data_IF_853983070921
#
_entry.id   IF_853983070921
#
_cell.length_a   1.000
_cell.length_b   1.000
_cell.length_c   1.000
_cell.angle_alpha   90.00
_cell.angle_beta   90.00
_cell.angle_gamma   90.00
#
_symmetry.space_group_name_H-M   'P 1'
#
loop_
_entity.id
_entity.type
_entity.pdbx_description
1 polymer ?
#
# COMPACT_ATOMS: atom_id res chain seq x y z
N UNK A 1 -15.81 3.35 -36.25
CA UNK A 1 -15.99 4.28 -35.24
C UNK A 1 -14.17 4.82 -34.63
N UNK A 2 -14.14 6.07 -34.52
CA UNK A 2 -12.55 6.66 -34.69
C UNK A 2 -12.56 6.06 -33.05
N UNK A 3 -11.15 5.65 -32.91
CA UNK A 3 -10.22 5.00 -31.87
C UNK A 3 -10.71 6.37 -30.72
N UNK A 4 -11.69 5.66 -29.24
CA UNK A 4 -11.40 6.30 -28.07
C UNK A 4 -10.07 6.89 -27.93
N UNK A 5 -9.73 8.40 -27.97
CA UNK A 5 -8.61 8.28 -26.97
C UNK A 5 -8.50 8.90 -25.82
N UNK A 6 -8.59 7.42 -24.96
CA UNK A 6 -8.73 7.92 -23.63
C UNK A 6 -7.02 9.53 -23.19
N UNK A 7 -7.54 10.33 -22.72
CA UNK A 7 -6.84 11.56 -22.32
C UNK A 7 -6.45 10.96 -20.41
N UNK A 8 -5.20 10.89 -20.59
CA UNK A 8 -4.66 10.98 -18.68
C UNK A 8 -5.33 12.11 -17.99
N UNK A 9 -6.01 11.35 -17.39
CA UNK A 9 -6.55 12.52 -16.47
C UNK A 9 -6.05 11.93 -14.61
N UNK A 10 -6.30 12.93 -13.49
CA UNK A 10 -6.24 12.61 -12.37
C UNK A 10 -6.58 11.16 -11.87
N UNK A 11 -6.18 10.95 -10.90
CA UNK A 11 -6.66 9.58 -10.07
C UNK A 11 -6.81 8.46 -10.84
N UNK A 12 -6.10 8.54 -12.28
CA UNK A 12 -6.67 7.20 -13.43
C UNK A 12 -6.61 5.77 -12.71
N UNK A 13 -5.57 5.81 -11.88
CA UNK A 13 -4.72 4.23 -11.50
C UNK A 13 -5.49 4.14 -10.51
N UNK A 14 -6.08 4.56 -9.93
CA UNK A 14 -7.02 4.80 -8.42
C UNK A 14 -8.35 3.83 -8.89
N UNK A 15 -8.64 4.77 -9.42
CA UNK A 15 -9.85 4.79 -10.58
C UNK A 15 -9.83 3.48 -11.53
N UNK A 16 -9.21 3.12 -12.13
CA UNK A 16 -8.55 1.50 -12.69
C UNK A 16 -8.88 0.53 -11.67
N UNK A 17 -8.02 0.82 -10.73
CA UNK A 17 -8.05 -0.04 -9.61
C UNK A 17 -9.39 -0.65 -9.31
N UNK A 18 -10.10 0.45 -8.66
CA UNK A 18 -11.53 0.33 -7.86
C UNK A 18 -12.56 -0.24 -8.90
N UNK A 19 -12.37 0.25 -10.45
CA UNK A 19 -13.37 0.07 -11.40
C UNK A 19 -12.94 -1.77 -11.84
N UNK A 20 -11.97 -2.26 -11.47
CA UNK A 20 -11.50 -3.60 -11.66
C UNK A 20 -11.93 -4.43 -10.38
N UNK A 21 -12.63 -4.03 -9.65
CA UNK A 21 -12.82 -4.42 -7.77
C UNK A 21 -14.48 -5.31 -8.33
N UNK A 22 -13.87 -6.66 -7.97
CA UNK A 22 -15.37 -7.26 -7.86
C UNK A 22 -16.01 -7.70 -6.49
N UNK A 23 -15.14 -7.73 -5.39
CA UNK A 23 -15.57 -7.56 -3.73
C UNK A 23 -14.28 -7.81 -3.25
N UNK A 24 -14.58 -6.94 -1.78
CA UNK A 24 -13.70 -7.09 -0.44
C UNK A 24 -14.66 -7.36 0.73
N UNK A 25 -13.62 -8.22 0.51
CA UNK A 25 -14.57 -9.05 2.43
C UNK A 25 -13.39 -9.03 3.40
N UNK A 26 -13.52 -7.87 4.24
CA UNK A 26 -12.66 -7.87 5.99
C UNK A 26 -12.80 -9.03 7.04
N UNK A 27 -12.07 -9.71 7.22
CA UNK A 27 -11.37 -10.61 8.09
C UNK A 27 -10.95 -10.23 9.23
N UNK A 28 -11.98 -10.29 10.66
CA UNK A 28 -11.37 -9.73 12.02
C UNK A 28 -11.94 -10.28 12.88
N UNK A 29 -11.04 -10.73 14.31
CA UNK A 29 -11.38 -11.43 15.15
C UNK A 29 -11.73 -10.29 16.45
N UNK A 30 -12.87 -10.27 17.11
CA UNK A 30 -12.77 -9.77 18.41
C UNK A 30 -12.86 -11.04 19.37
N UNK A 31 -11.93 -10.46 20.16
CA UNK A 31 -11.03 -11.49 21.38
C UNK A 31 -11.73 -11.98 22.11
N UNK A 32 -12.30 -12.80 22.19
CA UNK A 32 -12.80 -13.55 22.97
C UNK A 32 -12.35 -14.03 24.24
N UNK A 33 -12.21 -13.90 25.40
CA UNK A 33 -11.32 -14.56 25.99
C UNK A 33 -11.83 -15.86 26.83
N UNK A 34 -12.54 -16.19 26.28
CA UNK A 34 -14.00 -17.50 26.67
C UNK A 34 -13.68 -19.08 25.71
N UNK A 35 -13.05 -18.26 25.02
CA UNK A 35 -12.55 -19.33 23.79
C UNK A 35 -12.04 -20.56 24.39
N UNK A 36 -10.79 -22.01 24.24
CA UNK A 36 -10.32 -22.61 24.22
C UNK A 36 -9.70 -22.24 22.41
N UNK A 37 -8.23 -22.61 22.46
CA UNK A 37 -7.47 -22.39 21.98
C UNK A 37 -7.61 -22.84 20.26
N UNK A 38 -8.59 -24.19 20.70
CA UNK A 38 -9.04 -24.48 19.05
C UNK A 38 -10.51 -24.36 18.47
N UNK A 39 -11.17 -22.84 19.20
CA UNK A 39 -12.36 -22.54 18.64
C UNK A 39 -12.25 -20.82 17.93
N UNK A 40 -13.12 -20.98 16.67
CA UNK A 40 -12.96 -19.69 16.08
C UNK A 40 -13.88 -19.23 16.68
N UNK A 41 -13.56 -17.42 16.89
CA UNK A 41 -13.65 -16.62 17.56
C UNK A 41 -15.95 -16.20 17.14
N UNK A 42 -16.50 -15.95 17.71
CA UNK A 42 -17.84 -16.39 16.76
C UNK A 42 -18.33 -14.29 16.55
N UNK A 43 -17.74 -13.53 17.43
CA UNK A 43 -18.64 -12.06 17.31
C UNK A 43 -18.19 -11.37 15.91
N UNK A 44 -18.49 -10.98 15.01
CA UNK A 44 -18.28 -9.67 13.75
C UNK A 44 -18.76 -8.17 14.17
N UNK A 45 -17.76 -7.28 14.65
CA UNK A 45 -18.03 -6.03 15.10
C UNK A 45 -17.40 -4.80 15.49
N UNK A 46 -18.11 -3.72 15.59
CA UNK A 46 -16.76 -2.76 17.03
C UNK A 46 -16.77 -3.10 18.40
N UNK A 47 -15.65 -2.67 18.99
CA UNK A 47 -15.11 -2.96 20.47
C UNK A 47 -14.77 -1.71 20.36
N UNK A 48 -14.89 -0.83 21.82
CA UNK A 48 -14.16 0.33 22.22
C UNK A 48 -12.99 -0.24 23.39
N UNK A 49 -12.37 1.01 23.60
CA UNK A 49 -11.41 0.71 24.85
C UNK A 49 -11.90 0.43 26.23
N UNK A 50 -13.13 1.11 26.40
CA UNK A 50 -13.65 0.96 27.47
C UNK A 50 -14.46 -0.55 27.94
N UNK A 51 -14.63 -1.03 26.54
CA UNK A 51 -15.49 -2.34 26.33
C UNK A 51 -14.54 -3.50 26.42
N UNK A 52 -13.00 -3.17 25.65
CA UNK A 52 -11.96 -4.46 25.52
C UNK A 52 -11.63 -4.19 26.94
N UNK A 53 -10.78 -3.31 27.64
CA UNK A 53 -10.48 -3.76 28.75
C UNK A 53 -10.51 -4.86 29.98
N UNK A 54 -11.53 -5.55 29.67
CA UNK A 54 -11.27 -6.60 30.27
C UNK A 54 -11.26 -8.49 29.22
N UNK A 55 -11.26 -8.25 28.10
CA UNK A 55 -11.27 -8.99 27.05
C UNK A 55 -10.37 -10.16 26.46
N UNK A 56 -8.86 -9.39 27.13
CA UNK A 56 -7.85 -10.04 26.53
C UNK A 56 -7.55 -10.72 27.32
N UNK A 57 -7.79 -12.34 26.63
CA UNK A 57 -6.73 -13.45 27.00
C UNK A 57 -5.47 -12.80 27.17
N UNK A 58 -4.21 -13.19 28.39
CA UNK A 58 -3.12 -13.17 28.26
C UNK A 58 -2.19 -14.48 27.29
N UNK A 59 -2.55 -14.16 26.39
CA UNK A 59 -1.88 -15.16 25.41
C UNK A 59 -0.85 -15.07 25.43
N UNK A 60 0.18 -15.17 25.31
CA UNK A 60 1.62 -15.11 25.33
C UNK A 60 2.25 -14.85 24.38
N UNK A 61 2.20 -13.38 24.07
CA UNK A 61 2.53 -12.64 23.03
C UNK A 61 4.06 -12.49 22.87
N UNK A 62 4.73 -13.81 22.32
CA UNK A 62 5.81 -13.58 22.25
C UNK A 62 6.53 -12.60 21.49
N UNK A 63 7.82 -11.83 21.02
CA UNK A 63 8.59 -10.94 20.43
C UNK A 63 8.07 -11.13 19.15
N UNK A 64 8.09 -12.06 18.46
CA UNK A 64 7.64 -12.21 17.09
C UNK A 64 6.23 -12.19 16.53
N UNK A 65 4.93 -11.99 17.38
CA UNK A 65 4.06 -11.27 17.15
C UNK A 65 3.79 -10.20 17.33
N UNK A 66 4.94 -9.18 18.23
CA UNK A 66 4.84 -8.03 18.50
C UNK A 66 5.63 -7.79 16.86
N UNK A 67 6.98 -8.41 16.60
CA UNK A 67 7.72 -7.85 15.65
C UNK A 67 6.37 -7.71 14.43
N UNK A 68 5.78 -8.41 13.89
CA UNK A 68 4.93 -8.52 12.84
C UNK A 68 3.86 -7.29 13.10
N UNK A 69 3.23 -7.07 14.88
CA UNK A 69 2.23 -6.23 14.60
C UNK A 69 3.14 -4.68 14.76
N UNK A 70 4.35 -4.37 14.84
CA UNK A 70 5.00 -3.37 14.41
C UNK A 70 5.63 -2.78 13.00
N UNK A 71 5.81 -4.20 12.39
CA UNK A 71 6.06 -3.93 11.07
C UNK A 71 4.71 -3.54 9.97
N UNK A 72 3.40 -4.23 10.34
CA UNK A 72 2.50 -3.66 9.80
C UNK A 72 1.64 -2.32 10.22
N UNK A 73 2.26 -2.13 11.67
CA UNK A 73 1.77 -0.66 11.76
C UNK A 73 3.16 0.73 11.27
N UNK A 74 4.32 0.36 11.33
CA UNK A 74 4.97 1.18 10.48
C UNK A 74 4.77 1.48 8.74
N UNK A 75 4.35 0.05 8.45
CA UNK A 75 4.05 -0.03 6.77
C UNK A 75 2.11 0.77 7.18
N UNK A 76 1.67 0.86 8.16
CA UNK A 76 -0.03 1.36 8.39
C UNK A 76 -0.90 -0.04 7.42
N UNK A 77 -0.51 -0.29 5.85
CA UNK A 77 -1.29 -1.27 5.23
C UNK A 77 -0.02 -2.59 4.21
N UNK A 78 -0.27 -3.26 4.93
CA UNK A 78 0.89 -4.52 4.26
C UNK A 78 0.18 -5.82 3.60
N UNK A 79 0.18 -6.10 2.49
CA UNK A 79 0.28 -7.11 1.65
C UNK A 79 2.13 -8.01 2.65
N UNK A 80 1.21 -9.50 2.51
CA UNK A 80 2.22 -10.55 2.91
C UNK A 80 3.31 -10.21 2.66
N UNK A 81 4.12 -10.25 1.50
CA UNK A 81 5.08 -10.18 0.91
C UNK A 81 6.16 -8.98 1.29
N UNK A 82 5.12 -8.16 1.51
CA UNK A 82 6.01 -6.72 2.18
C UNK A 82 5.82 -6.99 3.92
N UNK A 83 5.62 -7.78 4.47
CA UNK A 83 5.84 -8.28 6.20
C UNK A 83 6.95 -9.12 5.84
N UNK A 84 7.16 -10.37 5.05
CA UNK A 84 7.95 -10.83 4.96
C UNK A 84 9.34 -10.40 4.45
N UNK A 85 9.15 -9.34 3.62
CA UNK A 85 10.48 -8.55 3.11
C UNK A 85 11.23 -8.03 4.56
N UNK A 86 10.17 -6.89 5.28
CA UNK A 86 10.23 -6.31 6.04
C UNK A 86 11.01 -6.89 7.19
N UNK A 87 10.36 -8.28 7.66
CA UNK A 87 10.40 -8.89 9.44
C UNK A 87 11.70 -10.05 8.99
N UNK A 88 12.08 -9.94 7.40
CA UNK A 88 13.39 -10.95 7.23
C UNK A 88 12.95 -12.19 7.44
N UNK A 89 11.95 -12.77 8.40
CA UNK A 89 11.74 -14.32 8.50
C UNK A 89 11.15 -14.83 7.49
N UNK A 90 11.64 -16.51 7.64
CA UNK A 90 11.21 -17.33 6.22
C UNK A 90 9.94 -17.23 6.31
N UNK A 91 9.13 -17.15 5.08
CA UNK A 91 8.45 -17.15 4.29
C UNK A 91 7.30 -17.97 5.13
N UNK A 92 7.54 -19.52 5.32
CA UNK A 92 6.51 -19.95 6.04
C UNK A 92 6.22 -19.85 7.40
N UNK A 93 7.04 -19.79 7.96
CA UNK A 93 6.80 -18.65 9.18
C UNK A 93 6.27 -17.75 9.70
N UNK A 94 6.55 -16.63 8.58
CA UNK A 94 5.92 -15.50 8.62
C UNK A 94 4.44 -15.81 8.43
N UNK A 95 4.05 -16.34 7.18
CA UNK A 95 2.54 -16.67 6.76
C UNK A 95 2.11 -17.36 8.20
N UNK A 96 2.42 -18.67 8.72
CA UNK A 96 1.83 -18.41 9.76
C UNK A 96 1.56 -17.79 11.15
N UNK A 97 2.65 -17.20 11.61
CA UNK A 97 2.53 -15.42 12.18
C UNK A 97 1.54 -14.48 11.81
N UNK A 98 1.58 -14.25 10.85
CA UNK A 98 0.36 -13.59 10.48
C UNK A 98 -0.79 -13.48 10.81
N UNK A 99 -1.25 -14.77 10.10
CA UNK A 99 -2.31 -15.98 10.56
C UNK A 99 -2.56 -15.77 12.38
N UNK A 100 -1.87 -16.29 12.66
CA UNK A 100 -1.91 -16.17 14.42
C UNK A 100 -2.16 -14.70 14.90
N UNK A 101 -1.40 -13.49 14.30
CA UNK A 101 -1.75 -12.49 14.42
C UNK A 101 -3.27 -11.49 14.24
N UNK A 102 -3.98 -12.51 13.22
CA UNK A 102 -5.22 -12.15 12.30
C UNK A 102 -6.28 -12.69 13.61
N UNK A 103 -5.80 -13.91 13.93
CA UNK A 103 -6.69 -14.94 14.57
C UNK A 103 -6.90 -14.21 16.30
N UNK A 104 -5.44 -14.24 16.68
CA UNK A 104 -5.61 -13.32 17.75
C UNK A 104 -6.20 -11.73 18.12
N UNK A 105 -6.95 -11.41 16.59
CA UNK A 105 -7.32 -9.47 16.93
C UNK A 105 -5.90 -8.59 16.88
N UNK A 106 -4.63 -9.23 16.63
CA UNK A 106 -3.75 -8.41 16.80
C UNK A 106 -3.72 -7.63 15.58
N UNK A 107 -4.11 -8.23 14.16
CA UNK A 107 -4.44 -7.54 12.95
C UNK A 107 -5.67 -8.07 12.40
N UNK A 108 -6.25 -6.95 11.45
CA UNK A 108 -7.10 -7.40 10.02
C UNK A 108 -6.70 -7.59 9.26
N UNK A 109 -7.47 -8.71 8.41
CA UNK A 109 -6.89 -8.80 6.98
C UNK A 109 -8.42 -8.45 5.94
N UNK A 110 -8.07 -7.68 4.99
CA UNK A 110 -8.78 -7.29 3.80
C UNK A 110 -8.22 -7.80 2.40
N UNK A 111 -9.34 -9.40 1.97
CA UNK A 111 -9.23 -9.47 0.50
C UNK A 111 -10.01 -9.04 -0.24
N UNK A 112 -8.81 -8.27 -0.94
CA UNK A 112 -9.62 -7.65 -2.33
C UNK A 112 -8.96 -8.65 -3.38
N UNK A 113 -10.62 -8.84 -4.09
CA UNK A 113 -10.31 -9.76 -5.01
C UNK A 113 -10.66 -8.53 -6.73
N UNK A 114 -10.24 -8.77 -7.99
CA UNK A 114 -10.65 -7.96 -8.86
C UNK A 114 -11.29 -8.66 -9.54
N UNK A 115 -11.90 -8.74 -10.69
CA UNK A 115 -12.73 -9.11 -11.98
C UNK A 115 -12.08 -10.20 -12.81
N UNK A 116 -10.94 -9.82 -12.68
CA UNK A 116 -9.64 -11.11 -13.26
C UNK A 116 -9.53 -12.28 -12.54
N UNK A 117 -10.05 -12.30 -11.07
CA UNK A 117 -9.53 -13.57 -10.38
C UNK A 117 -8.30 -13.41 -9.69
N UNK A 118 -7.64 -12.22 -10.24
CA UNK A 118 -6.45 -11.85 -8.82
C UNK A 118 -6.57 -11.34 -7.47
N UNK A 119 -6.18 -11.35 -6.61
CA UNK A 119 -6.31 -10.77 -5.42
C UNK A 119 -5.23 -10.60 -4.14
N UNK A 120 -5.28 -9.26 -3.43
CA UNK A 120 -4.34 -9.35 -2.55
C UNK A 120 -5.09 -9.24 -1.62
N UNK A 121 -4.31 -9.43 -0.10
CA UNK A 121 -4.20 -9.80 1.12
C UNK A 121 -3.68 -8.41 1.83
N UNK A 122 -4.46 -7.54 2.46
CA UNK A 122 -4.15 -6.51 2.92
C UNK A 122 -4.22 -6.95 4.58
N UNK A 123 -3.39 -6.48 5.34
CA UNK A 123 -3.06 -6.36 6.56
C UNK A 123 -2.86 -5.11 7.34
N UNK A 124 -3.95 -4.72 8.42
CA UNK A 124 -3.60 -3.46 8.91
C UNK A 124 -4.03 -4.11 10.46
N UNK A 125 -3.40 -3.34 11.48
CA UNK A 125 -3.41 -3.10 12.99
C UNK A 125 -4.98 -3.43 13.35
N UNK A 126 -5.13 -4.62 14.15
CA UNK A 126 -6.50 -4.54 14.90
C UNK A 126 -6.45 -3.79 16.20
N UNK A 127 -7.95 -3.81 16.71
CA UNK A 127 -7.86 -3.53 18.43
C UNK A 127 -6.57 -4.02 19.36
N UNK A 128 -6.31 -5.24 18.85
CA UNK A 128 -5.19 -5.75 20.25
C UNK A 128 -4.18 -5.37 19.72
N UNK A 129 -3.79 -5.42 18.19
CA UNK A 129 -2.48 -4.98 18.10
C UNK A 129 -2.42 -3.34 18.26
N UNK A 130 -3.21 -2.80 18.70
CA UNK A 130 -3.03 -1.20 19.17
C UNK A 130 -2.88 -1.58 20.63
N UNK A 131 -3.00 -2.00 21.45
CA UNK A 131 -3.29 -2.41 22.63
C UNK A 131 -1.54 -3.32 23.21
N UNK A 132 -1.46 -4.03 22.26
CA UNK A 132 -0.05 -4.71 22.93
C UNK A 132 1.44 -3.70 21.96
N UNK A 133 0.87 -2.78 21.10
CA UNK A 133 1.99 -1.67 21.02
C UNK A 133 2.02 -0.25 21.69
N UNK A 134 0.51 0.02 22.71
CA UNK A 134 0.75 0.47 23.59
C UNK A 134 1.45 0.25 24.63
N UNK A 135 1.45 -1.21 25.05
CA UNK A 135 2.03 -1.79 26.09
C UNK A 135 3.58 -1.88 25.86
N UNK A 136 3.91 -2.31 24.55
CA UNK A 136 5.34 -2.25 24.65
C UNK A 136 6.04 -0.85 24.34
N UNK A 137 5.50 0.44 24.47
CA UNK A 137 5.78 1.32 24.21
C UNK A 137 5.60 1.97 22.98
N UNK A 138 5.22 1.37 21.89
CA UNK A 138 5.57 1.71 20.40
C UNK A 138 3.86 2.38 20.16
N UNK A 139 4.48 3.78 19.63
CA UNK A 139 3.54 4.56 19.13
C UNK A 139 2.27 4.08 18.24
N UNK A 140 1.22 3.70 18.06
CA UNK A 140 0.10 3.31 17.00
C UNK A 140 0.10 4.68 15.97
N UNK A 141 0.71 4.01 14.69
CA UNK A 141 0.60 5.16 13.29
C UNK A 141 -1.16 5.09 13.01
N UNK A 142 -1.65 5.75 13.52
CA UNK A 142 -3.21 5.12 13.12
C UNK A 142 -3.69 5.89 11.68
N UNK A 143 -4.52 4.44 11.50
CA UNK A 143 -4.98 4.46 10.41
C UNK A 143 -6.52 4.05 10.55
N UNK A 144 -7.36 5.22 10.38
CA UNK A 144 -8.77 4.61 10.66
C UNK A 144 -9.15 3.51 9.67
N UNK A 145 -9.87 2.99 10.92
CA UNK A 145 -10.47 1.70 9.90
C UNK A 145 -11.52 2.20 9.26
N UNK A 146 -12.34 3.15 9.02
CA UNK A 146 -12.94 3.93 8.11
C UNK A 146 -12.63 4.34 7.02
N UNK A 147 -11.13 4.21 6.91
CA UNK A 147 -10.29 4.53 5.07
C UNK A 147 -11.01 3.90 4.50
N UNK A 148 -11.29 4.36 3.30
CA UNK A 148 -11.94 3.63 1.68
C UNK A 148 -10.78 2.22 1.14
N UNK A 149 -11.24 1.62 0.57
CA UNK A 149 -10.68 1.02 0.01
C UNK A 149 -9.41 1.19 -1.42
N UNK A 150 -9.95 2.46 -1.77
CA UNK A 150 -8.88 3.00 -2.98
C UNK A 150 -7.74 3.96 -1.64
N UNK A 151 -7.89 4.28 -0.40
CA UNK A 151 -6.95 4.65 0.42
C UNK A 151 -5.68 4.05 0.75
N UNK A 152 -6.74 2.47 1.20
CA UNK A 152 -5.96 1.31 1.38
C UNK A 152 -5.05 0.77 0.00
N UNK A 153 -5.32 0.77 -0.78
CA UNK A 153 -4.36 0.63 -1.85
C UNK A 153 -3.45 1.60 -2.29
N UNK A 154 -4.01 2.62 -2.43
CA UNK A 154 -2.85 4.08 -2.47
C UNK A 154 -2.18 3.82 -1.38
N UNK A 155 -2.13 3.38 0.29
CA UNK A 155 -1.37 2.94 1.20
C UNK A 155 0.05 2.08 0.85
N UNK A 156 -0.88 1.00 0.45
CA UNK A 156 0.03 -0.40 -0.10
C UNK A 156 1.19 -0.01 -1.51
N UNK A 157 0.44 0.66 -2.72
CA UNK A 157 0.81 0.78 -3.13
C UNK A 157 2.57 1.64 -3.13
N UNK A 158 2.33 2.50 -2.08
CA UNK A 158 3.49 3.33 -1.57
C UNK A 158 4.48 2.57 -1.18
N UNK A 159 3.87 1.75 -0.24
CA UNK A 159 4.64 0.85 0.53
C UNK A 159 5.37 0.12 -0.33
N UNK A 160 5.57 -0.75 -1.54
CA UNK A 160 5.91 -1.27 -2.65
C UNK A 160 7.41 -0.75 -2.35
N UNK A 161 7.32 0.68 -2.68
CA UNK A 161 8.54 1.47 -3.26
C UNK A 161 9.56 1.44 -1.53
N UNK A 162 8.85 1.95 -0.33
CA UNK A 162 9.24 1.99 0.64
C UNK A 162 10.04 1.03 0.79
N UNK A 163 9.12 -0.70 0.59
CA UNK A 163 9.95 -1.95 1.05
C UNK A 163 11.17 -2.15 0.03
N UNK A 164 10.74 -2.19 -1.29
CA UNK A 164 11.79 -2.25 -2.30
C UNK A 164 13.22 -1.71 -1.82
N UNK A 165 13.09 -0.30 -1.81
CA UNK A 165 13.89 0.51 -1.77
C UNK A 165 14.70 0.70 -0.21
N UNK A 166 14.20 -0.20 0.71
CA UNK A 166 14.67 0.02 2.52
C UNK A 166 14.68 1.65 3.35
N UNK A 167 13.67 2.26 2.38
CA UNK A 167 13.43 3.18 3.16
C UNK A 167 12.44 3.62 4.10
N UNK A 168 12.49 4.32 5.36
CA UNK A 168 11.52 4.37 6.34
C UNK A 168 10.99 5.04 6.19
N UNK A 169 10.56 6.34 5.24
CA UNK A 169 9.82 7.61 5.59
C UNK A 169 9.93 8.34 4.02
N UNK A 170 8.62 8.21 3.72
CA UNK A 170 8.50 8.81 2.34
C UNK A 170 8.78 10.20 2.19
N UNK A 171 9.54 10.92 2.59
CA UNK A 171 9.94 12.25 1.85
C UNK A 171 10.19 12.84 0.46
N UNK A 172 9.09 13.79 0.20
CA UNK A 172 9.19 13.60 -1.14
C UNK A 172 8.47 12.99 -1.95
N UNK A 173 7.96 12.23 -1.84
CA UNK A 173 7.19 11.25 -2.28
C UNK A 173 5.85 11.41 -3.08
N UNK A 174 5.18 11.30 -4.24
CA UNK A 174 4.04 11.50 -4.82
C UNK A 174 3.86 10.58 -6.04
N UNK A 175 2.36 10.16 -6.12
CA UNK A 175 1.68 9.03 -6.94
C UNK A 175 1.65 10.20 -8.20
N UNK A 176 2.11 9.67 -8.90
CA UNK A 176 1.97 10.26 -10.59
C UNK A 176 0.64 11.04 -10.94
N UNK A 177 -0.85 10.09 -10.60
CA UNK A 177 -1.49 10.14 -10.84
C UNK A 177 -2.58 11.47 -10.22
N UNK A 178 -1.54 11.63 -8.95
CA UNK A 178 -2.11 13.06 -8.28
C UNK A 178 -1.75 14.27 -8.71
N UNK A 179 -0.35 14.28 -9.45
CA UNK A 179 0.18 15.25 -10.37
C UNK A 179 -0.77 15.59 -11.62
N UNK A 180 -1.17 14.55 -12.01
CA UNK A 180 -1.69 15.03 -13.59
C UNK A 180 -2.90 15.89 -13.60
N UNK A 181 -2.58 16.97 -14.77
CA UNK A 181 -3.40 18.05 -14.98
C UNK A 181 -2.90 19.35 -13.93
N UNK A 182 -2.53 19.20 -12.86
CA UNK A 182 -1.91 20.35 -11.86
C UNK A 182 -0.73 20.99 -12.72
N UNK A 183 -0.80 22.16 -11.86
CA UNK A 183 0.20 23.11 -12.45
C UNK A 183 1.53 22.43 -11.61
N UNK A 184 2.80 22.01 -12.40
CA UNK A 184 4.19 21.86 -11.65
C UNK A 184 4.63 22.78 -11.21
N UNK A 185 4.63 22.78 -9.70
CA UNK A 185 5.09 23.21 -8.72
C UNK A 185 6.81 22.73 -8.52
N UNK A 186 7.64 23.73 -8.32
CA UNK A 186 8.74 24.08 -7.73
C UNK A 186 9.00 23.20 -6.45
N UNK A 187 8.21 22.72 -5.47
CA UNK A 187 7.82 21.63 -4.61
C UNK A 187 8.45 20.47 -5.04
N UNK A 188 7.64 20.02 -6.46
CA UNK A 188 8.41 18.56 -6.67
C UNK A 188 9.64 18.68 -7.20
N UNK A 189 10.91 19.39 -6.90
CA UNK A 189 12.09 19.28 -7.45
C UNK A 189 12.60 18.37 -6.32
N UNK A 190 13.44 17.38 -7.27
CA UNK A 190 14.38 16.28 -6.54
C UNK A 190 13.00 15.31 -5.90
N UNK A 191 11.78 15.38 -6.35
CA UNK A 191 10.90 14.17 -5.68
C UNK A 191 10.55 12.90 -5.86
N UNK A 192 10.20 11.63 -5.59
CA UNK A 192 10.41 10.54 -6.51
C UNK A 192 8.65 10.69 -6.31
N UNK A 193 8.45 10.29 -7.80
CA UNK A 193 7.31 9.77 -8.28
C UNK A 193 7.08 8.28 -8.74
N UNK A 194 5.82 8.44 -8.33
CA UNK A 194 5.47 6.68 -8.14
C UNK A 194 4.28 6.39 -9.03
N UNK A 195 4.21 5.83 -10.23
CA UNK A 195 3.90 5.01 -11.33
C UNK A 195 3.64 3.75 -11.40
N UNK A 196 2.29 3.14 -12.08
CA UNK A 196 2.24 1.82 -12.27
C UNK A 196 2.25 1.63 -13.65
N UNK A 197 2.75 1.51 -14.45
CA UNK A 197 3.61 1.39 -16.00
C UNK A 197 2.51 0.21 -16.53
N UNK A 198 1.97 -1.01 -15.28
CA UNK A 198 1.35 -1.82 -16.30
C UNK A 198 0.13 -1.35 -16.58
N UNK A 199 -0.63 -0.50 -15.31
CA UNK A 199 -2.50 0.47 -15.89
C UNK A 199 -2.17 1.36 -16.57
N UNK A 200 -0.98 1.86 -16.92
CA UNK A 200 -0.75 2.65 -18.12
C UNK A 200 -0.93 2.15 -19.41
N UNK A 201 -0.03 1.19 -19.39
CA UNK A 201 -0.13 0.23 -20.33
C UNK A 201 -1.60 -0.40 -21.05
N UNK A 202 -2.25 -1.11 -19.84
CA UNK A 202 -4.06 -1.38 -19.98
C UNK A 202 -4.56 -0.74 -20.23
N UNK A 203 -4.15 0.96 -20.25
CA UNK A 203 -5.03 1.95 -20.70
C UNK A 203 -5.02 2.45 -21.95
N UNK A 204 -3.95 1.96 -22.65
CA UNK A 204 -3.43 2.51 -23.67
C UNK A 204 -2.79 4.12 -23.19
N UNK A 205 -2.60 4.19 -22.42
CA UNK A 205 -1.79 5.88 -21.95
C UNK A 205 -0.60 6.13 -21.62
N UNK A 206 0.58 4.80 -21.72
CA UNK A 206 2.02 4.75 -21.69
C UNK A 206 2.28 5.98 -22.44
N UNK A 207 2.44 6.10 -23.79
CA UNK A 207 2.74 7.22 -24.24
C UNK A 207 2.84 8.34 -23.67
N UNK A 208 1.37 9.09 -23.19
CA UNK A 208 1.44 10.15 -21.88
C UNK A 208 1.65 10.06 -21.43
N UNK A 209 1.43 9.07 -20.69
CA UNK A 209 2.84 8.62 -18.95
C UNK A 209 4.20 9.26 -19.38
N UNK A 210 4.52 8.66 -20.55
CA UNK A 210 6.10 8.99 -20.33
C UNK A 210 6.54 9.63 -21.20
N UNK A 211 5.60 10.45 -21.78
CA UNK A 211 5.96 12.21 -21.90
C UNK A 211 6.12 12.90 -21.12
N UNK A 212 5.35 13.07 -20.65
CA UNK A 212 4.70 14.00 -19.26
C UNK A 212 5.82 13.29 -18.13
N UNK A 213 6.08 12.32 -18.11
CA UNK A 213 7.13 12.29 -16.86
C UNK A 213 8.49 12.55 -17.19
N UNK A 214 9.07 12.59 -19.20
CA UNK A 214 10.27 13.08 -19.14
C UNK A 214 10.21 14.93 -19.30
N UNK A 215 9.26 15.05 -19.09
CA UNK A 215 8.91 16.89 -19.18
C UNK A 215 8.83 17.09 -17.57
N UNK A 216 9.10 16.05 -16.64
CA UNK A 216 9.07 16.17 -15.16
C UNK A 216 10.33 15.98 -14.76
N UNK A 217 11.41 15.68 -15.21
CA UNK A 217 12.40 15.05 -15.58
C UNK A 217 13.28 16.41 -15.91
N UNK A 218 13.27 16.37 -16.67
CA UNK A 218 13.65 17.53 -17.18
C UNK A 218 13.72 18.66 -16.38
N UNK A 219 12.58 19.25 -15.96
CA UNK A 219 12.36 20.92 -15.64
C UNK A 219 11.94 21.07 -14.03
N UNK A 220 11.83 19.59 -13.72
CA UNK A 220 12.43 19.60 -12.09
C UNK A 220 13.02 18.55 -11.34
N UNK A 221 13.61 18.12 -12.37
CA UNK A 221 15.03 16.77 -11.63
C UNK A 221 13.99 15.72 -10.80
N UNK A 222 13.25 15.06 -10.93
CA UNK A 222 12.63 14.82 -10.47
C UNK A 222 12.86 12.89 -10.66
N UNK A 223 12.47 11.86 -10.00
CA UNK A 223 13.01 10.51 -10.16
C UNK A 223 11.90 9.70 -10.37
N UNK A 224 11.67 8.89 -10.99
CA UNK A 224 10.06 8.23 -11.88
C UNK A 224 10.43 6.74 -11.43
N UNK A 225 9.56 6.05 -10.59
CA UNK A 225 9.55 4.77 -9.91
C UNK A 225 8.17 3.94 -10.66
N UNK A 226 8.47 2.97 -11.41
CA UNK A 226 7.68 1.92 -11.55
C UNK A 226 7.15 1.10 -10.72
N UNK A 227 6.30 1.09 -9.84
CA UNK A 227 5.40 0.32 -9.12
C UNK A 227 5.39 -1.30 -9.52
N UNK A 228 4.98 -1.52 -10.79
CA UNK A 228 4.64 -2.69 -11.29
C UNK A 228 6.26 -3.22 -11.48
N UNK A 229 7.06 -2.62 -12.10
CA UNK A 229 8.13 -3.27 -12.51
C UNK A 229 8.86 -3.38 -11.48
N UNK A 230 8.89 -2.74 -10.23
CA UNK A 230 9.95 -2.49 -8.95
C UNK A 230 11.30 -1.95 -9.52
N UNK A 231 11.09 -0.88 -10.34
CA UNK A 231 12.29 -0.32 -10.86
C UNK A 231 12.32 1.09 -10.85
N UNK A 232 13.35 1.89 -11.11
CA UNK A 232 13.63 3.13 -11.69
C UNK A 232 13.56 3.08 -13.37
N UNK A 233 12.73 4.49 -13.71
CA UNK A 233 12.42 4.47 -15.14
C UNK A 233 13.21 5.60 -15.55
N UNK A 234 14.33 5.38 -16.74
CA UNK A 234 15.01 5.93 -16.93
C UNK A 234 14.14 7.02 -17.90
N UNK A 235 14.23 7.90 -17.97
CA UNK A 235 13.68 8.64 -19.22
C UNK A 235 14.64 8.86 -20.60
N UNK A 236 14.42 7.99 -21.39
CA UNK A 236 14.63 8.33 -22.99
C UNK A 236 14.58 9.79 -23.23
N UNK A 237 15.53 10.55 -22.76
CA UNK A 237 15.61 12.05 -23.06
C UNK A 237 15.92 11.74 -25.27
N UNK A 238 14.42 11.77 -25.85
CA UNK A 238 14.95 12.55 -27.08
C UNK A 238 15.85 13.50 -27.25
N UNK A 239 17.02 13.44 -27.17
CA UNK A 239 17.59 14.50 -27.64
C UNK A 239 17.15 15.05 -28.64
N UNK A 240 16.81 15.84 -29.05
CA UNK A 240 16.28 17.03 -30.22
C UNK A 240 17.59 17.52 -30.85
N UNK A 241 17.75 16.55 -31.73
CA UNK A 241 18.91 17.15 -32.50
C UNK A 241 17.93 17.64 -33.65
N UNK A 242 17.93 19.16 -33.29
CA UNK A 242 17.80 19.90 -33.84
C UNK A 242 19.43 20.49 -34.68
N UNK A 243 19.53 20.03 -36.27
CA UNK A 243 19.90 20.06 -36.77
C UNK A 243 19.74 21.60 -37.51
N UNK A 244 20.26 22.56 -36.82
CA UNK A 244 20.75 23.91 -37.01
C UNK A 244 21.09 23.77 -37.98
N UNK A 245 20.22 24.73 -39.19
CA UNK A 245 20.43 24.86 -41.23
C UNK A 245 21.43 25.80 -40.81
N UNK A 246 23.00 25.39 -41.08
CA UNK A 246 23.40 26.41 -41.76
C UNK A 246 23.82 26.87 -42.91
N UNK A 247 23.03 27.46 -43.80
CA UNK A 247 23.27 28.69 -44.64
C UNK A 247 24.54 28.16 -45.69
#
# INVERSE_FOLDING_TARGET
MPPIILELKKDYETEYLCGQLDWVRGRRYNIRPDLDEDMEPEVKGYLYKETTTGFFRAWVLNELHLGVTKTVNELRVAEKGQIIQKTGLPEEECLHLIEKCVVMGLLCENKVVFKNGENILLYLVDTGGIFALEEAGIPYLKVNYTVGIDQRLKIYRRNIFLVENNVSEAVNLHFYENIVGLPLDRNYRGATILVDMRIAEKLGLKSQVIKMAGSMVEVYHVKIYDLCGRRWIEPTVEKNNTVEKNI
#
